data_IF_973586128056
#
_entry.id   IF_973586128056
#
_cell.length_a   1.000
_cell.length_b   1.000
_cell.length_c   1.000
_cell.angle_alpha   90.00
_cell.angle_beta   90.00
_cell.angle_gamma   90.00
#
_symmetry.space_group_name_H-M   'P 1'
#
loop_
_entity.id
_entity.type
_entity.pdbx_description
1 polymer ?
#
# COMPACT_ATOMS: atom_id res chain seq x y z
N UNK A 1 -27.74 9.61 -8.36
CA UNK A 1 -27.69 8.59 -7.00
C UNK A 1 -26.13 8.02 -6.68
N UNK A 2 -25.20 8.44 -6.42
CA UNK A 2 -23.80 7.88 -6.48
C UNK A 2 -23.91 6.46 -5.72
N UNK A 3 -24.41 5.38 -6.31
CA UNK A 3 -23.89 4.15 -6.08
C UNK A 3 -22.15 3.92 -5.32
N UNK A 4 -22.15 3.94 -3.95
CA UNK A 4 -21.00 3.65 -3.31
C UNK A 4 -20.81 1.88 -3.30
N UNK A 5 -21.07 1.12 -4.38
CA UNK A 5 -20.46 -0.30 -4.37
C UNK A 5 -19.55 -0.19 -5.62
N UNK A 6 -19.39 0.29 -6.61
CA UNK A 6 -18.89 0.38 -7.42
C UNK A 6 -16.82 1.06 -7.29
N UNK A 7 -16.84 1.55 -6.53
CA UNK A 7 -15.30 2.00 -5.89
C UNK A 7 -14.55 1.24 -5.21
N UNK A 8 -15.35 -0.02 -4.89
CA UNK A 8 -14.01 -1.01 -4.82
C UNK A 8 -13.28 -1.12 -5.89
N UNK A 9 -12.44 -0.44 -6.33
CA UNK A 9 -11.43 -0.62 -7.45
C UNK A 9 -10.03 -1.69 -6.69
N UNK A 10 -10.77 -2.89 -6.94
CA UNK A 10 -9.67 -3.70 -7.26
C UNK A 10 -8.19 -3.12 -8.00
N UNK A 11 -8.01 -2.96 -6.06
CA UNK A 11 -6.37 -2.50 -5.86
C UNK A 11 -5.07 -3.95 -5.96
N UNK A 12 -4.94 -4.20 -7.40
CA UNK A 12 -3.84 -4.59 -7.00
C UNK A 12 -3.85 -6.56 -6.48
N UNK A 13 -3.30 -7.30 -7.48
CA UNK A 13 -3.59 -8.70 -7.16
C UNK A 13 -3.06 -8.80 -5.62
N UNK A 14 -3.96 -8.82 -4.32
CA UNK A 14 -3.81 -8.73 -2.94
C UNK A 14 -2.28 -8.93 -2.21
N UNK A 15 -1.65 -8.34 -1.72
CA UNK A 15 -0.51 -8.42 -1.14
C UNK A 15 -1.11 -9.48 0.34
N UNK A 16 -2.39 -9.14 0.61
CA UNK A 16 -3.20 -9.46 1.23
C UNK A 16 -3.22 -10.76 1.12
N UNK A 17 -3.55 -11.34 -0.02
CA UNK A 17 -3.74 -12.82 -0.47
C UNK A 17 -2.96 -13.84 -0.61
N UNK A 18 -1.56 -13.02 -1.22
CA UNK A 18 -0.05 -13.62 -1.13
C UNK A 18 0.20 -13.98 -0.07
N UNK A 19 0.06 -13.27 1.03
CA UNK A 19 0.50 -13.26 2.42
C UNK A 19 0.06 -14.23 3.29
N UNK A 20 -1.35 -14.21 3.03
CA UNK A 20 -2.56 -14.98 3.58
C UNK A 20 -2.40 -16.51 3.24
N UNK A 21 -2.02 -17.00 1.76
CA UNK A 21 -1.41 -17.93 1.56
C UNK A 21 -0.11 -18.63 1.58
N UNK A 22 0.55 -18.06 1.69
CA UNK A 22 1.88 -18.11 2.23
C UNK A 22 2.15 -18.64 3.58
N UNK A 23 0.88 -18.47 4.29
CA UNK A 23 1.10 -19.07 5.68
C UNK A 23 0.04 -19.78 5.79
N UNK A 24 -0.71 -20.70 4.80
CA UNK A 24 -1.63 -21.06 4.88
C UNK A 24 -2.79 -20.94 4.87
N UNK A 25 -3.65 -20.08 4.92
CA UNK A 25 -4.57 -19.63 5.47
C UNK A 25 -5.48 -19.55 3.73
N UNK A 26 -6.79 -19.71 3.84
CA UNK A 26 -7.59 -19.66 3.17
C UNK A 26 -7.62 -17.96 2.40
N UNK A 27 -7.07 -17.82 1.63
CA UNK A 27 -6.76 -16.11 1.00
C UNK A 27 -8.17 -15.59 0.85
N UNK A 28 -8.95 -16.64 -0.23
CA UNK A 28 -10.37 -16.05 -0.83
C UNK A 28 -11.12 -15.24 0.26
N UNK A 29 -10.71 -15.66 1.82
CA UNK A 29 -12.01 -15.20 2.45
C UNK A 29 -11.26 -14.20 3.81
N UNK A 30 -9.80 -13.50 2.97
CA UNK A 30 -9.79 -12.36 3.45
C UNK A 30 -9.46 -11.03 3.09
N UNK A 31 -10.16 -10.21 3.27
CA UNK A 31 -10.31 -9.34 2.09
C UNK A 31 -9.48 -7.85 2.45
N UNK A 32 -9.29 -8.23 4.17
CA UNK A 32 -8.75 -7.00 4.73
C UNK A 32 -7.53 -6.97 5.06
N UNK A 33 -6.76 -6.09 5.38
CA UNK A 33 -5.62 -5.90 6.19
C UNK A 33 -5.59 -6.02 7.43
N UNK A 34 -6.42 -5.79 8.09
CA UNK A 34 -7.11 -6.47 9.31
C UNK A 34 -7.30 -7.39 10.46
N UNK A 35 -7.94 -8.28 9.14
CA UNK A 35 -8.35 -9.57 9.01
C UNK A 35 -6.99 -10.14 8.72
N UNK A 36 -6.21 -9.99 8.09
CA UNK A 36 -4.39 -10.78 7.90
C UNK A 36 -3.81 -10.73 8.97
N UNK A 37 -3.56 -9.29 9.90
CA UNK A 37 -3.21 -9.10 11.01
C UNK A 37 -3.50 -10.08 12.01
N UNK A 38 -4.76 -10.40 11.93
CA UNK A 38 -5.62 -11.10 13.17
C UNK A 38 -5.40 -12.12 12.54
N UNK A 39 -4.92 -13.35 11.51
CA UNK A 39 -4.61 -14.79 11.50
C UNK A 39 -3.23 -14.91 11.84
N UNK A 40 -2.67 -13.82 11.41
CA UNK A 40 -1.04 -13.87 11.54
C UNK A 40 -0.93 -13.80 13.19
N UNK A 41 -1.21 -12.82 13.61
CA UNK A 41 -1.16 -12.57 14.90
C UNK A 41 -0.44 -11.83 15.06
N UNK A 42 -0.07 -10.62 14.25
CA UNK A 42 0.78 -9.33 14.59
C UNK A 42 0.40 -8.16 14.25
N UNK A 43 0.91 -7.20 15.11
CA UNK A 43 0.93 -5.89 14.42
C UNK A 43 1.70 -5.66 13.32
N UNK A 44 1.03 -4.34 13.25
CA UNK A 44 1.56 -3.32 11.55
C UNK A 44 2.76 -3.71 11.51
N UNK A 45 3.60 -3.40 12.83
CA UNK A 45 4.96 -2.75 12.91
C UNK A 45 5.94 -4.44 13.04
N UNK A 46 5.22 -5.82 13.45
CA UNK A 46 6.28 -6.87 12.65
C UNK A 46 6.15 -7.21 11.21
N UNK A 47 4.82 -6.54 10.60
CA UNK A 47 4.57 -6.86 9.46
C UNK A 47 6.05 -6.61 8.01
N UNK A 48 6.80 -5.92 8.39
CA UNK A 48 8.38 -5.22 7.78
C UNK A 48 9.07 -6.56 7.77
N UNK A 49 9.45 -7.48 8.38
CA UNK A 49 9.96 -8.53 9.07
C UNK A 49 9.38 -9.44 8.04
N UNK A 50 7.65 -9.70 7.83
CA UNK A 50 6.98 -10.59 7.55
C UNK A 50 7.22 -10.46 6.11
N UNK A 51 7.22 -9.37 5.50
CA UNK A 51 7.23 -8.61 3.87
C UNK A 51 8.42 -9.57 3.64
N UNK A 52 9.65 -9.14 4.30
CA UNK A 52 11.28 -9.50 3.51
C UNK A 52 11.54 -10.68 3.80
N UNK A 53 10.63 -12.14 4.68
CA UNK A 53 10.73 -13.35 5.10
C UNK A 53 10.05 -13.65 3.74
N UNK A 54 8.65 -12.95 3.23
CA UNK A 54 7.90 -13.86 2.27
C UNK A 54 8.24 -13.48 1.28
N UNK A 55 8.86 -12.08 1.06
CA UNK A 55 8.61 -11.42 -0.15
C UNK A 55 9.50 -11.10 -0.35
N UNK A 56 10.69 -11.87 -0.69
CA UNK A 56 12.30 -11.96 -0.98
C UNK A 56 12.71 -11.22 -2.07
N UNK A 57 11.91 -11.37 -3.28
CA UNK A 57 11.60 -11.23 -4.53
C UNK A 57 11.27 -9.48 -5.02
N UNK A 58 11.85 -9.11 -5.07
CA UNK A 58 11.52 -7.58 -6.04
C UNK A 58 10.56 -7.52 -6.72
N UNK A 59 10.46 -8.62 -7.89
CA UNK A 59 9.68 -8.65 -9.26
C UNK A 59 8.62 -10.13 -9.15
N UNK A 60 7.75 -10.34 -9.13
CA UNK A 60 7.19 -11.41 -9.31
C UNK A 60 6.13 -11.43 -10.76
N UNK A 61 6.69 -12.97 -11.64
CA UNK A 61 6.48 -13.18 -12.61
C UNK A 61 4.30 -13.27 -12.21
N UNK A 62 3.69 -13.37 -13.30
CA UNK A 62 2.34 -13.93 -13.08
C UNK A 62 2.15 -15.77 -12.95
N UNK A 63 3.39 -16.27 -13.16
CA UNK A 63 3.38 -17.62 -12.98
C UNK A 63 3.75 -17.85 -11.97
N UNK A 64 4.40 -17.05 -11.36
CA UNK A 64 4.77 -17.25 -9.77
C UNK A 64 3.92 -16.88 -8.91
N UNK A 65 3.01 -16.01 -9.00
CA UNK A 65 1.77 -15.86 -8.51
C UNK A 65 0.78 -16.88 -8.74
N UNK A 66 0.41 -17.86 -10.25
CA UNK A 66 -0.65 -18.44 -10.37
C UNK A 66 0.10 -19.61 -9.48
N UNK A 67 1.25 -19.70 -9.30
CA UNK A 67 2.04 -20.93 -8.55
C UNK A 67 1.76 -20.68 -6.95
N UNK A 68 1.96 -19.86 -6.89
CA UNK A 68 1.84 -18.88 -5.17
C UNK A 68 0.49 -19.70 -4.60
N UNK A 69 -0.37 -19.10 -5.13
CA UNK A 69 -2.36 -18.71 -4.94
C UNK A 69 -2.64 -20.11 -5.05
N UNK A 70 -2.23 -20.94 -5.76
CA UNK A 70 -2.92 -22.48 -6.63
C UNK A 70 -3.97 -22.11 -7.22
N UNK A 71 -3.16 -21.26 -8.33
CA UNK A 71 -4.50 -20.87 -9.44
C UNK A 71 -4.36 -20.86 -10.74
N UNK A 72 -5.30 -21.22 -11.60
CA UNK A 72 -5.03 -21.26 -13.31
C UNK A 72 -4.61 -19.90 -13.56
N UNK A 73 -4.34 -19.37 -14.63
CA UNK A 73 -4.37 -18.45 -15.31
C UNK A 73 -5.54 -17.04 -15.62
N UNK A 74 -6.48 -18.60 -15.89
CA UNK A 74 -8.13 -18.29 -16.32
C UNK A 74 -8.20 -18.07 -15.13
N UNK A 75 -8.04 -18.03 -13.77
CA UNK A 75 -8.56 -17.92 -12.51
C UNK A 75 -7.81 -16.94 -12.12
N UNK A 76 -6.88 -16.74 -12.21
CA UNK A 76 -6.07 -15.66 -12.30
C UNK A 76 -6.35 -14.33 -12.97
N UNK A 77 -6.63 -14.40 -13.97
CA UNK A 77 -7.55 -13.19 -15.06
C UNK A 77 -8.82 -12.95 -14.29
N UNK A 78 -9.38 -13.59 -13.81
CA UNK A 78 -10.56 -13.07 -13.43
C UNK A 78 -10.53 -12.19 -11.69
N UNK A 79 -9.50 -12.70 -11.21
CA UNK A 79 -9.17 -12.00 -9.56
C UNK A 79 -9.26 -10.41 -10.22
N UNK A 80 -7.43 -10.38 -11.09
CA UNK A 80 -7.23 -9.15 -11.71
C UNK A 80 -8.34 -7.99 -12.24
N UNK A 81 -7.71 -7.02 -11.96
CA UNK A 81 -8.41 -5.44 -12.38
C UNK A 81 -8.31 -5.43 -14.37
N UNK A 82 -8.90 -4.78 -14.59
CA UNK A 82 -8.94 -4.27 -16.07
C UNK A 82 -7.48 -3.69 -16.57
N UNK A 83 -6.90 -3.55 -15.66
CA UNK A 83 -5.68 -2.27 -15.52
C UNK A 83 -4.59 -3.03 -15.53
N UNK A 84 -4.38 -4.46 -14.95
CA UNK A 84 -3.57 -5.17 -14.19
C UNK A 84 -3.62 -6.62 -15.17
N UNK A 85 -4.64 -6.78 -15.86
CA UNK A 85 -4.77 -8.29 -16.49
C UNK A 85 -4.00 -8.16 -17.65
N UNK A 86 -3.09 -7.30 -18.21
CA UNK A 86 -2.28 -7.36 -19.19
C UNK A 86 -0.62 -7.24 -18.37
N UNK A 87 -0.68 -7.27 -16.95
CA UNK A 87 1.27 -7.19 -16.15
C UNK A 87 0.93 -8.56 -16.22
N UNK A 88 2.89 -8.24 -16.99
CA UNK A 88 3.77 -9.86 -17.11
C UNK A 88 4.52 -9.94 -15.59
N UNK A 89 5.05 -8.55 -15.19
CA UNK A 89 5.14 -8.42 -13.40
C UNK A 89 4.84 -7.61 -12.56
N UNK A 90 5.20 -7.79 -11.29
CA UNK A 90 4.26 -7.45 -10.07
C UNK A 90 5.46 -7.38 -9.01
N UNK A 91 5.76 -5.89 -8.70
CA UNK A 91 6.01 -5.46 -7.66
C UNK A 91 5.69 -5.55 -6.17
N UNK A 92 5.60 -6.49 -5.90
CA UNK A 92 4.75 -7.03 -4.55
C UNK A 92 5.38 -6.93 -3.12
N UNK A 93 6.64 -7.03 -3.67
CA UNK A 93 7.71 -6.49 -1.93
C UNK A 93 7.49 -4.97 -1.91
N UNK A 94 7.69 -4.49 -2.83
CA UNK A 94 7.88 -2.70 -2.28
C UNK A 94 6.34 -2.35 -1.75
N UNK A 95 5.78 -2.88 -3.14
CA UNK A 95 3.93 -2.43 -2.62
C UNK A 95 3.25 -3.20 -1.27
N UNK A 96 3.63 -3.91 -0.93
CA UNK A 96 3.34 -4.75 0.40
C UNK A 96 4.23 -4.05 1.40
N UNK A 97 5.60 -3.51 1.53
CA UNK A 97 6.29 -2.65 2.31
C UNK A 97 5.60 -1.18 2.65
N UNK A 98 5.18 -0.41 1.37
CA UNK A 98 4.58 0.64 1.25
C UNK A 98 3.01 0.40 2.15
N UNK A 99 2.31 -0.59 1.81
CA UNK A 99 0.88 -0.42 2.47
C UNK A 99 0.97 -1.06 3.94
N UNK A 100 1.83 -1.67 4.02
CA UNK A 100 1.88 -2.05 6.09
C UNK A 100 2.82 -0.70 6.74
N UNK A 101 3.90 0.00 6.08
CA UNK A 101 4.15 1.09 6.54
C UNK A 101 3.24 2.01 6.67
N UNK A 102 2.57 2.50 5.83
CA UNK A 102 1.33 3.56 5.69
C UNK A 102 -0.12 2.91 6.74
N UNK A 103 0.08 2.06 6.96
CA UNK A 103 -0.81 1.72 8.03
C UNK A 103 -0.36 1.89 9.22
N UNK A 104 0.89 1.76 9.63
CA UNK A 104 1.50 2.21 10.57
C UNK A 104 2.08 3.38 11.04
N UNK A 105 2.88 4.11 9.81
CA UNK A 105 2.01 5.76 9.81
C UNK A 105 1.04 6.55 10.07
N UNK A 106 -0.51 5.47 9.79
CA UNK A 106 -1.38 5.99 10.51
C UNK A 106 -1.55 6.27 11.86
N UNK A 107 -1.44 4.60 12.56
CA UNK A 107 -1.28 4.81 13.72
C UNK A 107 -0.49 5.82 14.27
N UNK A 108 0.83 5.77 13.83
CA UNK A 108 1.40 6.55 14.43
C UNK A 108 1.07 8.24 14.94
N UNK A 109 0.14 8.75 13.55
CA UNK A 109 -0.44 9.80 12.96
C UNK A 109 -1.05 10.46 14.57
N UNK A 110 -2.35 9.61 14.25
CA UNK A 110 -3.36 9.23 15.52
C UNK A 110 -2.74 9.41 16.20
N UNK A 111 -2.03 8.32 17.24
CA UNK A 111 -1.38 8.64 18.77
C UNK A 111 -0.62 9.50 19.36
N UNK A 112 -0.04 10.10 17.80
CA UNK A 112 0.82 11.69 17.83
C UNK A 112 -0.54 12.84 18.36
N UNK A 113 -1.53 12.75 17.41
CA UNK A 113 -2.24 13.75 17.64
C UNK A 113 -3.26 13.71 19.16
N UNK A 114 -3.54 12.32 19.74
CA UNK A 114 -3.62 11.70 21.08
C UNK A 114 -3.20 12.74 22.13
N UNK A 115 -1.76 12.94 21.54
CA UNK A 115 -0.69 13.02 23.10
C UNK A 115 -1.01 14.93 22.93
N UNK A 116 -1.16 15.58 21.43
CA UNK A 116 -0.49 17.02 21.78
C UNK A 116 0.40 17.44 21.33
N UNK A 117 0.45 19.18 21.08
CA UNK A 117 1.62 19.48 20.71
C UNK A 117 2.80 18.80 19.93
N UNK A 118 2.54 18.48 18.95
CA UNK A 118 3.87 17.76 18.24
C UNK A 118 3.89 17.22 16.52
N UNK A 119 3.22 19.13 16.17
CA UNK A 119 3.07 19.07 14.76
C UNK A 119 4.55 18.93 13.75
N UNK A 120 5.61 18.94 14.14
CA UNK A 120 6.73 18.63 13.60
C UNK A 120 6.53 17.19 13.26
N UNK A 121 6.00 16.44 14.88
CA UNK A 121 6.05 15.12 14.23
C UNK A 121 5.14 14.11 13.26
N UNK A 122 3.93 15.54 13.04
CA UNK A 122 2.98 14.78 12.38
C UNK A 122 3.60 14.96 10.81
N UNK A 123 4.04 16.34 10.65
CA UNK A 123 4.68 16.72 9.32
C UNK A 123 5.79 16.14 8.98
N UNK A 124 6.34 15.05 9.90
CA UNK A 124 7.80 14.16 9.17
C UNK A 124 6.79 13.09 8.75
N UNK A 125 5.90 12.58 9.40
CA UNK A 125 5.43 11.12 8.92
C UNK A 125 4.35 11.74 8.12
N UNK A 126 3.91 13.21 7.53
CA UNK A 126 3.26 12.87 6.11
C UNK A 126 4.47 13.17 4.86
N UNK A 127 5.69 13.78 5.43
CA UNK A 127 6.75 13.73 3.81
C UNK A 127 7.28 12.25 4.02
N UNK A 128 7.56 11.51 5.16
CA UNK A 128 7.30 10.03 5.11
C UNK A 128 6.90 9.15 4.21
N UNK A 129 5.36 9.54 4.49
CA UNK A 129 4.14 9.06 3.50
C UNK A 129 4.20 9.16 2.33
N UNK A 130 4.74 10.55 1.67
CA UNK A 130 5.06 11.17 0.14
C UNK A 130 6.05 10.48 -0.45
N UNK A 131 7.15 10.14 0.39
CA UNK A 131 8.53 9.47 -0.20
C UNK A 131 8.16 8.07 -0.73
N UNK A 132 7.57 7.59 0.45
CA UNK A 132 6.84 5.98 0.59
C UNK A 132 5.48 6.11 -0.57
N UNK A 133 4.87 6.91 -0.88
CA UNK A 133 4.14 6.99 -2.28
C UNK A 133 5.28 7.03 -3.83
N UNK A 134 6.02 7.99 -3.85
CA UNK A 134 6.77 8.25 -4.76
C UNK A 134 7.76 7.02 -4.43
N UNK A 135 8.29 6.54 -4.28
CA UNK A 135 9.90 5.50 -4.15
C UNK A 135 9.30 4.07 -3.86
N UNK A 136 8.19 3.30 -3.37
CA UNK A 136 7.62 1.91 -2.87
C UNK A 136 6.32 1.94 -3.75
N UNK A 137 5.78 2.84 -3.46
CA UNK A 137 4.17 2.86 -4.83
C UNK A 137 4.62 3.52 -6.04
N UNK A 138 5.32 4.23 -6.24
CA UNK A 138 5.96 4.69 -7.83
C UNK A 138 4.55 5.27 -8.52
N UNK A 139 3.54 5.89 -7.32
CA UNK A 139 2.36 7.05 -7.56
C UNK A 139 2.31 8.40 -7.33
N UNK A 140 3.37 8.87 -7.66
CA UNK A 140 3.66 10.20 -8.06
C UNK A 140 3.94 10.33 -9.10
N UNK A 141 4.22 12.17 -9.38
CA UNK A 141 4.26 12.47 -10.81
C UNK A 141 5.66 13.96 -10.29
N UNK A 142 6.22 13.91 -11.53
CA UNK A 142 7.40 14.91 -11.20
C UNK A 142 6.82 16.40 -10.83
N UNK A 143 5.67 16.96 -11.08
CA UNK A 143 4.76 17.96 -10.83
C UNK A 143 4.51 17.86 -9.32
N UNK A 144 4.31 16.80 -9.04
CA UNK A 144 3.68 16.66 -7.72
C UNK A 144 4.80 16.47 -6.46
N UNK A 145 5.99 16.31 -6.50
CA UNK A 145 6.89 16.18 -6.34
C UNK A 145 7.29 17.62 -5.94
N UNK A 146 7.83 18.59 -7.63
CA UNK A 146 8.19 19.68 -7.25
C UNK A 146 6.64 20.77 -6.79
N UNK A 147 5.73 20.10 -6.54
CA UNK A 147 4.90 20.98 -5.75
C UNK A 147 4.88 20.82 -4.38
N UNK A 148 5.12 19.36 -3.80
CA UNK A 148 5.38 19.41 -2.18
C UNK A 148 6.91 19.77 -1.80
N UNK A 149 7.55 20.20 -2.71
CA UNK A 149 8.89 20.40 -2.72
C UNK A 149 8.92 22.11 -2.16
N UNK A 150 7.95 22.65 -2.64
CA UNK A 150 7.47 24.35 -2.84
C UNK A 150 6.65 24.42 -1.63
N UNK A 151 5.68 23.47 -1.43
CA UNK A 151 5.17 23.91 -0.02
C UNK A 151 6.76 23.87 1.74
N UNK A 152 7.03 22.94 1.13
CA UNK A 152 7.55 22.80 2.77
C UNK A 152 8.85 23.79 2.54
N UNK A 153 9.58 24.48 1.43
CA UNK A 153 9.99 25.54 0.89
C UNK A 153 9.08 26.56 1.29
N UNK A 154 8.58 27.17 1.28
CA UNK A 154 7.16 27.84 1.80
C UNK A 154 6.97 28.03 3.13
N UNK A 155 6.95 27.01 4.12
CA UNK A 155 7.31 26.55 5.39
C UNK A 155 6.36 25.49 5.29
N UNK A 156 5.73 24.67 4.99
CA UNK A 156 4.42 23.85 5.28
C UNK A 156 5.78 22.71 6.43
N UNK A 157 5.64 22.35 7.25
CA UNK A 157 5.74 21.31 8.30
C UNK A 157 5.95 19.76 7.73
N UNK A 158 4.54 19.71 6.99
CA UNK A 158 4.67 18.41 6.23
C UNK A 158 3.86 18.52 4.84
N UNK A 159 4.07 17.98 3.78
CA UNK A 159 3.45 17.94 2.87
C UNK A 159 3.61 16.70 2.13
N UNK A 160 2.21 16.23 1.23
CA UNK A 160 2.19 15.08 0.31
C UNK A 160 1.09 14.84 -0.26
N UNK A 161 1.18 14.36 -1.40
CA UNK A 161 0.05 13.65 -2.39
C UNK A 161 -1.08 13.35 -1.75
N UNK A 162 -2.15 13.45 -2.22
CA UNK A 162 -3.36 12.36 -1.51
C UNK A 162 -4.58 12.30 -2.47
N UNK A 163 -5.42 11.24 -2.63
CA UNK A 163 -6.21 10.52 -3.17
C UNK A 163 -5.18 9.40 -3.97
N UNK A 164 -5.38 8.50 -5.25
CA UNK A 164 -4.93 7.70 -5.35
C UNK A 164 -3.68 8.02 -6.19
N UNK A 165 -3.18 8.75 -6.00
CA UNK A 165 -1.50 9.13 -6.86
C UNK A 165 -2.48 9.67 -8.10
N UNK A 166 -1.43 10.58 -9.10
CA UNK A 166 -2.23 11.16 -10.69
C UNK A 166 -3.22 11.87 -10.68
N UNK A 167 -4.31 11.70 -9.81
CA UNK A 167 -5.27 12.67 -9.57
C UNK A 167 -4.49 13.94 -9.08
N UNK A 168 -4.60 15.20 -9.53
CA UNK A 168 -3.62 16.00 -9.16
C UNK A 168 -4.48 16.91 -7.57
N UNK A 169 -3.92 15.95 -6.15
CA UNK A 169 -4.83 16.79 -5.02
C UNK A 169 -3.51 16.70 -4.21
N UNK A 170 -3.14 17.80 -3.22
CA UNK A 170 -2.51 17.83 -2.21
C UNK A 170 -2.77 17.86 -0.81
N UNK A 171 -2.51 17.78 -0.02
CA UNK A 171 -2.43 17.92 1.48
C UNK A 171 -1.40 19.06 1.71
N UNK A 172 -1.42 20.01 2.57
CA UNK A 172 -0.83 21.15 3.32
C UNK A 172 -0.36 20.86 5.01
#
# INVERSE_FOLDING_TARGET
MFDEKTEKENVYLDVIAVLAKKHGFEWRNVEKLTELLTLLQKDVSDMKSVVEHDLPQQSYTREDLCSILEVTDAEFTMILSENTKNLEEFQLSDRAKHVFEEAARVRKFKSTCERGNKVEELGRLMNESHKSCRDLYECSHPILDELVQTALDAGAVGSRLTGAGYAYHLFF
#
